data_IF_895368020549
#
_entry.id   IF_895368020549
#
_cell.length_a   1.000
_cell.length_b   1.000
_cell.length_c   1.000
_cell.angle_alpha   90.00
_cell.angle_beta   90.00
_cell.angle_gamma   90.00
#
_symmetry.space_group_name_H-M   'P 1'
#
loop_
_entity.id
_entity.type
_entity.pdbx_description
1 polymer ?
#
# COMPACT_ATOMS: atom_id res chain seq x y z
N UNK A 1 10.49 13.51 3.55
CA UNK A 1 10.05 12.03 3.72
C UNK A 1 9.50 10.67 3.69
N UNK A 2 10.19 10.09 2.67
CA UNK A 2 9.63 8.89 2.47
C UNK A 2 8.43 8.02 3.17
N UNK A 3 7.50 7.36 2.69
CA UNK A 3 6.50 6.56 3.70
C UNK A 3 6.20 5.48 2.68
N UNK A 4 7.15 4.23 3.26
CA UNK A 4 6.36 2.38 2.78
C UNK A 4 5.75 1.92 3.73
N UNK A 5 4.54 2.02 3.52
CA UNK A 5 3.52 0.92 4.18
C UNK A 5 3.22 -0.55 3.12
N UNK A 6 3.40 -1.25 4.60
CA UNK A 6 3.07 -2.60 3.99
C UNK A 6 1.88 -3.07 4.60
N UNK A 7 0.37 -3.62 3.94
CA UNK A 7 -0.15 -3.77 4.93
C UNK A 7 -0.96 -4.88 4.01
N UNK A 8 -2.27 -6.10 5.30
CA UNK A 8 -2.56 -6.93 4.80
C UNK A 8 -3.99 -6.72 3.88
N UNK A 9 -4.42 -7.57 3.16
CA UNK A 9 -5.39 -7.48 2.74
C UNK A 9 -6.35 -8.60 2.97
N UNK A 10 -7.76 -9.18 2.88
CA UNK A 10 -8.24 -9.98 2.63
C UNK A 10 -9.85 -9.84 3.96
N UNK A 11 -10.47 -10.71 4.07
CA UNK A 11 -11.63 -10.78 4.68
C UNK A 11 -11.72 -11.96 5.80
N UNK A 12 -11.90 -11.30 7.26
CA UNK A 12 -12.17 -12.47 8.33
C UNK A 12 -13.60 -11.38 9.12
N UNK A 13 -14.18 -12.52 9.52
CA UNK A 13 -15.60 -12.18 10.86
C UNK A 13 -16.37 -11.18 10.34
N UNK A 14 -16.37 -10.88 9.45
CA UNK A 14 -17.44 -9.93 8.95
C UNK A 14 -16.05 -8.36 8.78
N UNK A 15 -15.26 -8.66 8.99
CA UNK A 15 -14.31 -7.64 8.97
C UNK A 15 -13.50 -7.57 6.96
N UNK A 16 -13.38 -6.37 6.79
CA UNK A 16 -12.62 -6.27 5.48
C UNK A 16 -10.85 -5.53 5.79
N UNK A 17 -9.64 -6.37 5.13
CA UNK A 17 -8.77 -5.59 5.28
C UNK A 17 -8.48 -5.05 4.01
N UNK A 18 -8.29 -3.72 3.84
CA UNK A 18 -8.57 -3.09 2.37
C UNK A 18 -7.10 -3.08 1.81
N UNK A 19 -6.01 -3.86 2.36
CA UNK A 19 -4.50 -3.88 2.31
C UNK A 19 -3.82 -2.67 1.25
N UNK A 20 -4.19 -1.22 1.96
CA UNK A 20 -3.18 -0.06 0.97
C UNK A 20 -2.00 0.03 1.09
N UNK A 21 -1.00 -1.36 0.51
CA UNK A 21 0.07 -1.33 0.54
C UNK A 21 0.73 -0.54 -0.87
N UNK A 22 1.62 0.69 -0.13
CA UNK A 22 1.78 1.63 -1.23
C UNK A 22 3.30 2.25 -0.64
N UNK A 23 3.70 3.20 -1.49
CA UNK A 23 4.99 4.11 -1.58
C UNK A 23 4.27 5.45 -1.65
N UNK A 24 4.91 6.45 -0.87
CA UNK A 24 4.49 7.99 -0.97
C UNK A 24 5.88 9.10 -0.83
N UNK A 25 5.65 9.80 -1.56
CA UNK A 25 6.92 10.70 -1.73
C UNK A 25 7.02 11.55 -0.78
N UNK A 26 7.94 12.73 -0.49
CA UNK A 26 8.42 13.46 0.21
C UNK A 26 6.60 14.70 0.22
N UNK A 27 6.33 14.84 -1.29
CA UNK A 27 5.09 15.73 -1.39
C UNK A 27 4.06 14.88 -0.72
N UNK A 28 3.39 13.86 -0.27
CA UNK A 28 2.63 13.20 0.13
C UNK A 28 1.73 12.57 -1.09
N UNK A 29 2.69 12.46 -2.52
CA UNK A 29 1.71 11.46 -3.27
C UNK A 29 2.10 10.19 -3.29
N UNK A 30 1.10 9.30 -3.48
CA UNK A 30 0.74 7.92 -3.57
C UNK A 30 1.35 7.89 -5.22
N UNK A 31 2.84 7.35 -4.90
CA UNK A 31 3.73 7.65 -6.51
C UNK A 31 3.45 5.77 -7.01
N UNK A 32 2.98 4.76 -6.31
CA UNK A 32 2.77 3.49 -6.69
C UNK A 32 1.53 2.76 -5.46
N UNK A 33 1.10 1.95 -5.71
CA UNK A 33 -0.12 0.76 -4.40
C UNK A 33 -0.43 -0.22 -5.63
N UNK A 34 -0.51 -0.78 -4.78
CA UNK A 34 -1.19 -2.26 -4.83
C UNK A 34 -2.68 -2.61 -4.84
N UNK A 35 -3.51 -2.95 -5.94
CA UNK A 35 -4.64 -2.77 -5.86
C UNK A 35 -5.52 -3.12 -4.97
N UNK A 36 -6.57 -1.59 -4.16
CA UNK A 36 -7.13 -2.62 -2.63
C UNK A 36 -7.94 -3.62 -3.09
N UNK A 37 -7.66 -4.55 -2.38
CA UNK A 37 -8.20 -5.98 -1.91
C UNK A 37 -7.85 -6.87 -2.44
N UNK A 38 -6.51 -6.69 -3.24
CA UNK A 38 -5.47 -7.29 -3.83
C UNK A 38 -4.20 -7.85 -3.53
N UNK A 39 -3.30 -8.94 -2.87
CA UNK A 39 -2.09 -8.95 -2.65
C UNK A 39 -1.43 -8.97 -3.78
N UNK A 40 -0.23 -8.19 -3.77
CA UNK A 40 0.60 -7.56 -4.55
C UNK A 40 1.76 -6.92 -3.78
N UNK A 41 2.85 -6.57 -4.77
CA UNK A 41 3.80 -5.85 -4.46
C UNK A 41 3.86 -4.56 -5.57
N UNK A 42 4.81 -3.57 -4.66
CA UNK A 42 5.05 -2.07 -5.43
C UNK A 42 6.45 -2.19 -4.99
N UNK A 43 7.67 -1.23 -6.24
CA UNK A 43 8.77 -1.30 -6.06
C UNK A 43 8.85 0.01 -6.55
N UNK A 44 10.02 0.73 -5.96
CA UNK A 44 10.27 2.03 -6.14
C UNK A 44 11.57 2.71 -5.67
N UNK A 45 11.73 3.18 -6.46
CA UNK A 45 13.46 3.90 -6.52
C UNK A 45 13.52 4.87 -5.32
N UNK A 46 13.90 5.03 -4.17
CA UNK A 46 13.89 6.57 -3.89
C UNK A 46 15.54 7.21 -3.92
N UNK A 47 14.84 8.86 -3.80
CA UNK A 47 16.56 9.46 -3.76
C UNK A 47 16.47 10.60 -2.65
#
# INVERSE_FOLDING_TARGET
MWIVSSDVTGERDQRISYGPTAVIDPQGTVIAQVPLQEAGMVVAEIH
#
